data_IF_397150096481
#
_entry.id   IF_397150096481
#
_cell.length_a   1.000
_cell.length_b   1.000
_cell.length_c   1.000
_cell.angle_alpha   90.00
_cell.angle_beta   90.00
_cell.angle_gamma   90.00
#
_symmetry.space_group_name_H-M   'P 1'
#
loop_
_entity.id
_entity.type
_entity.pdbx_description
1 polymer ?
#
# COMPACT_ATOMS: atom_id res chain seq x y z
N UNK A 1 -6.01 16.92 18.35
CA UNK A 1 -5.92 15.92 19.08
C UNK A 1 -4.21 15.64 19.27
N UNK A 2 -3.94 14.87 18.07
CA UNK A 2 -2.83 14.70 18.02
C UNK A 2 -1.50 15.46 17.81
N UNK A 3 -2.03 16.52 17.30
CA UNK A 3 -1.13 17.97 17.20
C UNK A 3 -0.33 18.41 18.54
N UNK A 4 -1.31 18.53 19.54
CA UNK A 4 -1.73 19.08 20.61
C UNK A 4 -0.65 18.05 21.71
N UNK A 5 -0.61 17.00 21.56
CA UNK A 5 0.24 16.21 22.15
C UNK A 5 1.56 16.17 21.47
N UNK A 6 1.65 16.33 20.46
CA UNK A 6 3.23 16.03 19.46
C UNK A 6 3.44 17.51 18.88
N UNK A 7 3.83 18.51 19.19
CA UNK A 7 3.91 19.82 18.94
C UNK A 7 5.28 19.88 17.69
N UNK A 8 5.76 18.62 17.84
CA UNK A 8 7.35 18.59 16.89
C UNK A 8 7.24 17.75 15.93
N UNK A 9 6.14 16.77 15.58
CA UNK A 9 5.88 16.14 14.73
C UNK A 9 5.37 16.95 13.45
N UNK A 10 6.07 17.18 12.36
CA UNK A 10 4.97 17.19 11.00
C UNK A 10 3.58 15.89 10.46
N UNK A 11 2.52 16.39 10.50
CA UNK A 11 1.50 15.79 9.49
C UNK A 11 1.81 15.83 8.47
N UNK A 12 1.80 14.63 7.97
CA UNK A 12 1.23 14.71 6.39
C UNK A 12 0.28 13.31 5.97
N UNK A 13 -0.85 14.22 5.29
CA UNK A 13 -2.14 13.45 4.55
C UNK A 13 -1.77 13.54 3.35
N UNK A 14 -2.50 12.09 3.35
CA UNK A 14 -1.79 11.06 1.66
C UNK A 14 -3.36 10.69 1.77
N UNK A 15 -4.33 11.07 0.58
CA UNK A 15 -5.82 10.51 0.27
C UNK A 15 -5.90 10.25 -0.68
N UNK A 16 -6.95 9.38 -1.19
CA UNK A 16 -7.59 9.26 -2.19
C UNK A 16 -8.49 10.56 -2.52
N UNK A 17 -9.31 10.23 -3.86
CA UNK A 17 -10.16 11.33 -4.36
C UNK A 17 -11.56 11.44 -3.24
N UNK A 18 -11.86 10.95 -2.66
CA UNK A 18 -12.84 10.88 -1.68
C UNK A 18 -12.64 11.80 -0.62
N UNK A 19 -11.13 12.02 -0.43
CA UNK A 19 -10.95 12.68 0.74
C UNK A 19 -10.58 14.33 -0.16
N UNK A 20 -11.08 14.56 -1.41
CA UNK A 20 -10.92 15.74 -2.07
C UNK A 20 -11.98 17.10 -1.25
N UNK A 21 -12.27 17.01 -0.67
CA UNK A 21 -12.88 18.23 0.02
C UNK A 21 -12.79 19.72 0.69
N UNK A 22 -13.25 20.41 0.56
CA UNK A 22 -12.79 21.82 0.61
C UNK A 22 -12.48 22.05 2.01
N UNK A 23 -13.39 21.81 3.18
CA UNK A 23 -12.90 21.50 4.57
C UNK A 23 -11.83 20.44 5.17
N UNK A 24 -11.70 19.65 4.70
CA UNK A 24 -9.96 18.93 4.56
C UNK A 24 -9.13 19.87 4.46
N UNK A 25 -8.86 20.33 3.00
CA UNK A 25 -7.67 21.13 3.15
C UNK A 25 -7.83 22.10 3.73
N UNK A 26 -9.03 22.92 4.06
CA UNK A 26 -9.01 24.25 5.56
C UNK A 26 -7.88 23.78 6.38
N UNK A 27 -8.66 22.75 6.86
CA UNK A 27 -8.53 22.15 8.51
C UNK A 27 -6.92 21.63 8.13
N UNK A 28 -6.45 21.01 6.86
CA UNK A 28 -4.76 20.77 7.00
C UNK A 28 -4.34 22.13 6.72
N UNK A 29 -4.32 23.13 5.79
CA UNK A 29 -4.12 24.37 5.91
C UNK A 29 -3.82 25.29 7.28
N UNK A 30 -5.26 25.36 8.19
CA UNK A 30 -5.16 25.75 9.67
C UNK A 30 -4.19 25.26 10.58
N UNK A 31 -3.84 23.81 10.56
CA UNK A 31 -3.43 22.94 11.12
C UNK A 31 -1.71 22.55 10.89
N UNK A 32 -1.32 23.50 9.37
CA UNK A 32 0.02 23.27 9.44
C UNK A 32 0.61 21.88 8.54
N UNK A 33 -0.55 20.62 8.73
CA UNK A 33 -0.70 19.58 7.61
C UNK A 33 -0.34 19.86 6.55
N UNK A 34 0.86 18.90 5.73
CA UNK A 34 0.94 18.74 4.76
C UNK A 34 -0.28 17.64 3.95
N UNK A 35 -0.13 17.96 3.09
CA UNK A 35 -0.92 16.71 2.34
C UNK A 35 -1.03 16.61 0.72
N UNK A 36 -1.13 15.25 0.22
CA UNK A 36 -1.02 14.73 -0.69
C UNK A 36 -2.63 14.12 -1.34
N UNK A 37 -3.70 14.42 -1.95
CA UNK A 37 -5.02 13.82 -2.45
C UNK A 37 -5.13 14.13 -3.35
N UNK A 38 -5.30 13.05 -4.19
CA UNK A 38 -5.58 12.74 -5.63
C UNK A 38 -7.16 13.13 -5.84
N UNK A 39 -7.08 13.91 -7.22
CA UNK A 39 -8.51 14.55 -7.71
C UNK A 39 -8.89 13.62 -8.87
N UNK A 40 -10.10 13.42 -8.68
CA UNK A 40 -10.80 12.93 -9.69
C UNK A 40 -10.47 13.81 -11.26
N UNK A 41 -10.40 13.16 -12.49
CA UNK A 41 -9.71 13.73 -13.81
C UNK A 41 -11.16 14.37 -14.23
N UNK A 42 -11.44 15.29 -14.40
CA UNK A 42 -12.52 16.13 -15.15
C UNK A 42 -12.07 16.41 -16.87
N UNK A 43 -12.95 17.08 -16.70
CA UNK A 43 -12.39 17.83 -18.58
C UNK A 43 -11.63 19.45 -18.05
N UNK A 44 -11.55 20.12 -17.13
CA UNK A 44 -11.05 20.88 -17.03
C UNK A 44 -9.68 20.63 -16.28
N UNK A 45 -9.61 20.07 -15.55
CA UNK A 45 -7.83 19.56 -15.51
C UNK A 45 -7.43 19.27 -16.66
N UNK A 46 -8.32 18.03 -17.17
CA UNK A 46 -7.45 17.75 -18.79
C UNK A 46 -7.00 18.96 -19.69
N UNK A 47 -7.95 19.76 -20.00
CA UNK A 47 -7.53 20.91 -20.86
C UNK A 47 -6.69 21.56 -20.41
N UNK A 48 -6.25 21.98 -18.58
CA UNK A 48 -5.47 22.52 -18.07
C UNK A 48 -3.82 21.73 -18.24
N UNK A 49 -3.82 20.40 -18.17
CA UNK A 49 -2.88 19.57 -18.86
C UNK A 49 -2.25 19.36 -20.17
N UNK A 50 -3.38 20.04 -21.08
CA UNK A 50 -2.87 19.99 -22.34
C UNK A 50 -1.59 19.79 -22.58
N UNK A 51 -0.58 20.73 -22.40
CA UNK A 51 0.44 21.25 -22.70
C UNK A 51 1.62 19.93 -22.01
N UNK A 52 1.29 19.64 -21.40
CA UNK A 52 1.89 17.84 -21.23
C UNK A 52 1.73 16.88 -22.45
N UNK A 53 0.40 16.85 -22.68
CA UNK A 53 0.29 15.61 -23.76
C UNK A 53 0.72 16.36 -24.72
N UNK A 54 0.66 17.23 -25.17
CA UNK A 54 1.59 17.29 -26.64
C UNK A 54 3.14 17.55 -26.32
N UNK A 55 3.21 17.52 -25.23
CA UNK A 55 5.23 17.63 -25.14
C UNK A 55 5.44 15.99 -25.09
N UNK A 56 4.37 15.19 -24.37
CA UNK A 56 4.66 13.70 -24.65
C UNK A 56 3.85 13.45 -25.95
N UNK A 57 3.33 14.19 -26.70
CA UNK A 57 3.34 13.64 -28.28
C UNK A 57 4.43 13.66 -29.22
N UNK A 58 5.36 14.91 -28.69
CA UNK A 58 6.46 15.70 -29.53
C UNK A 58 7.33 14.28 -29.14
N UNK A 59 7.33 13.54 -28.16
CA UNK A 59 8.70 13.27 -27.85
C UNK A 59 8.46 11.34 -28.10
N UNK A 60 6.55 10.89 -28.15
CA UNK A 60 6.84 9.65 -28.95
C UNK A 60 6.85 9.33 -29.93
N UNK A 61 6.17 10.76 -31.30
CA UNK A 61 6.30 10.38 -32.43
C UNK A 61 7.56 10.34 -33.14
N UNK A 62 8.46 11.05 -32.21
CA UNK A 62 9.89 10.72 -33.42
C UNK A 62 11.07 9.77 -32.63
N UNK A 63 10.62 9.20 -31.20
CA UNK A 63 10.88 7.94 -30.56
C UNK A 63 10.03 7.17 -30.81
N UNK A 64 10.32 5.89 -31.15
CA UNK A 64 9.45 4.87 -30.95
C UNK A 64 9.70 3.99 -29.98
N UNK A 65 9.23 5.12 -28.52
CA UNK A 65 8.98 4.83 -27.20
C UNK A 65 7.63 3.87 -26.63
N UNK A 66 7.98 2.50 -26.38
CA UNK A 66 6.61 2.00 -25.62
C UNK A 66 5.84 2.89 -24.70
N UNK A 67 6.59 3.53 -23.90
CA UNK A 67 6.20 3.99 -22.55
C UNK A 67 6.83 5.47 -22.19
N UNK A 68 5.89 6.40 -21.97
CA UNK A 68 6.50 7.83 -21.94
C UNK A 68 5.59 8.48 -20.77
N UNK A 69 6.07 9.14 -19.72
CA UNK A 69 5.59 10.31 -19.24
C UNK A 69 5.94 11.26 -18.91
N UNK A 70 5.22 12.23 -18.67
CA UNK A 70 6.22 13.75 -18.28
C UNK A 70 5.25 14.24 -17.34
N UNK A 71 5.74 15.10 -16.40
CA UNK A 71 5.24 15.85 -15.00
C UNK A 71 5.31 17.28 -15.24
N UNK A 72 3.68 17.53 -14.54
CA UNK A 72 3.90 19.35 -14.52
C UNK A 72 2.69 19.15 -13.36
N UNK A 73 2.74 20.90 -13.10
CA UNK A 73 1.84 21.25 -12.18
C UNK A 73 1.29 22.66 -12.94
N UNK A 74 -0.12 23.47 -12.12
CA UNK A 74 -0.95 24.57 -12.10
C UNK A 74 -1.69 24.34 -11.12
N UNK A 75 -1.93 25.98 -11.17
CA UNK A 75 -2.71 26.19 -10.18
C UNK A 75 -4.30 25.80 -10.50
N UNK A 76 -4.81 25.78 -10.20
CA UNK A 76 -6.65 24.86 -10.06
C UNK A 76 -7.73 25.32 -8.84
N UNK A 77 -8.54 25.51 -9.25
CA UNK A 77 -9.73 26.17 -8.46
C UNK A 77 -11.42 25.30 -8.66
N UNK A 78 -11.63 24.22 -8.38
CA UNK A 78 -12.86 23.81 -8.42
C UNK A 78 -13.88 24.75 -7.83
N UNK A 79 -15.14 24.25 -8.41
CA UNK A 79 -16.31 25.65 -8.14
C UNK A 79 -16.37 25.76 -6.90
N UNK A 80 -16.43 24.52 -5.65
CA UNK A 80 -16.63 24.90 -4.50
C UNK A 80 -15.44 25.55 -3.72
N UNK A 81 -14.41 25.62 -4.09
CA UNK A 81 -13.18 25.99 -3.92
C UNK A 81 -13.23 27.75 -3.35
N UNK A 82 -12.57 28.13 -2.58
CA UNK A 82 -12.65 29.00 -2.09
C UNK A 82 -11.35 30.50 -2.66
N UNK A 83 -10.51 29.58 -3.00
CA UNK A 83 -9.09 30.16 -3.84
C UNK A 83 -8.51 28.63 -4.55
N UNK A 84 -7.45 28.89 -5.72
CA UNK A 84 -6.95 28.20 -6.18
C UNK A 84 -5.84 27.34 -5.61
N UNK A 85 -5.46 26.04 -6.00
CA UNK A 85 -4.37 25.11 -5.40
C UNK A 85 -3.08 24.31 -6.00
N UNK A 86 -2.31 24.33 -5.77
CA UNK A 86 -1.38 23.79 -6.75
C UNK A 86 -1.63 21.93 -6.76
N UNK A 87 -1.74 22.20 -8.13
CA UNK A 87 -1.92 20.65 -8.55
C UNK A 87 -1.02 20.10 -9.42
N UNK A 88 -0.44 19.25 -9.17
CA UNK A 88 0.28 18.55 -9.89
C UNK A 88 -0.32 17.02 -10.56
N UNK A 89 0.35 16.93 -11.61
CA UNK A 89 0.17 16.35 -12.83
C UNK A 89 1.23 15.33 -13.63
N UNK A 90 0.57 14.24 -13.63
CA UNK A 90 1.05 13.14 -14.06
C UNK A 90 0.81 12.85 -15.80
N UNK A 91 1.13 12.87 -16.80
CA UNK A 91 0.82 12.62 -18.62
C UNK A 91 2.05 11.33 -18.35
N UNK A 92 1.02 9.95 -18.79
CA UNK A 92 1.93 9.29 -19.54
C UNK A 92 1.16 8.08 -20.47
N UNK A 93 1.68 7.86 -21.47
CA UNK A 93 1.84 6.71 -22.23
C UNK A 93 1.97 5.47 -22.14
N UNK A 94 0.76 4.45 -21.61
CA UNK A 94 1.09 3.30 -21.40
C UNK A 94 1.45 2.26 -22.59
N UNK A 95 2.61 1.41 -22.25
CA UNK A 95 2.83 0.18 -23.45
C UNK A 95 1.17 -0.52 -24.27
N UNK A 96 1.60 -0.37 -25.24
CA UNK A 96 0.15 -0.55 -26.33
C UNK A 96 -0.45 -0.13 -25.96
N UNK A 97 -1.42 1.27 -25.53
CA UNK A 97 -2.15 1.86 -25.47
C UNK A 97 -1.81 3.17 -26.11
N UNK A 98 -2.91 3.47 -27.20
CA UNK A 98 -3.24 4.73 -27.69
C UNK A 98 -3.87 5.99 -27.09
N UNK A 99 -4.61 5.63 -25.74
CA UNK A 99 -4.83 6.65 -24.64
C UNK A 99 -3.90 7.32 -23.79
N UNK A 100 -3.82 8.45 -23.45
CA UNK A 100 -2.96 8.72 -22.68
C UNK A 100 -3.82 8.53 -21.18
N UNK A 101 -2.79 7.92 -19.80
CA UNK A 101 -3.85 8.31 -18.54
C UNK A 101 -2.85 9.66 -17.88
N UNK A 102 -4.21 9.92 -16.93
CA UNK A 102 -3.74 11.58 -16.55
C UNK A 102 -4.09 10.77 -14.61
N UNK A 103 -3.11 12.03 -14.21
CA UNK A 103 -3.00 11.71 -12.93
C UNK A 103 -2.98 12.96 -11.72
N UNK A 104 -4.14 13.14 -11.48
CA UNK A 104 -3.82 14.39 -10.74
C UNK A 104 -3.70 14.56 -8.94
N UNK A 105 -3.20 15.22 -8.71
CA UNK A 105 -2.29 15.36 -7.08
C UNK A 105 -2.78 16.98 -6.77
N UNK A 106 -3.89 16.58 -5.65
CA UNK A 106 -3.45 18.44 -4.89
C UNK A 106 -2.78 18.44 -3.81
N UNK A 107 -1.60 19.16 -3.72
CA UNK A 107 -1.05 19.73 -2.30
C UNK A 107 -0.80 20.84 -2.20
N UNK A 108 -0.15 21.35 -1.15
CA UNK A 108 0.32 22.33 -0.52
C UNK A 108 1.66 22.24 -0.05
N UNK A 109 2.50 21.20 -0.84
CA UNK A 109 3.76 20.62 -0.41
C UNK A 109 4.63 21.57 -1.76
N UNK A 110 6.12 21.70 -1.16
CA UNK A 110 6.51 22.57 -2.21
C UNK A 110 7.40 21.33 -2.96
N UNK A 111 7.58 20.14 -2.67
CA UNK A 111 8.40 19.48 -3.52
C UNK A 111 7.73 19.07 -4.72
N UNK A 112 8.99 18.67 -5.63
CA UNK A 112 9.09 18.13 -7.16
C UNK A 112 7.96 17.31 -7.28
N UNK A 113 7.17 17.67 -8.53
CA UNK A 113 6.21 16.99 -9.61
C UNK A 113 6.09 15.59 -9.35
N UNK A 114 7.61 15.29 -9.58
CA UNK A 114 7.93 13.58 -10.00
C UNK A 114 7.58 12.85 -8.81
N UNK A 115 8.35 13.80 -7.44
CA UNK A 115 8.56 13.41 -6.41
C UNK A 115 6.95 13.21 -5.48
N UNK A 116 6.56 13.94 -5.92
CA UNK A 116 4.71 13.85 -5.12
C UNK A 116 4.10 12.82 -5.75
N UNK A 117 4.35 12.89 -6.96
CA UNK A 117 3.31 11.89 -7.64
C UNK A 117 3.46 10.07 -7.53
N UNK A 118 5.32 10.00 -7.27
CA UNK A 118 5.66 8.90 -6.85
C UNK A 118 5.65 8.55 -5.13
N UNK A 119 5.91 9.37 -4.60
CA UNK A 119 5.11 9.37 -3.17
C UNK A 119 4.00 9.32 -2.98
N UNK A 120 2.68 9.70 -3.47
CA UNK A 120 1.40 9.13 -3.78
C UNK A 120 1.22 7.83 -4.62
N UNK A 121 1.97 7.37 -5.00
CA UNK A 121 2.03 5.71 -5.77
C UNK A 121 2.25 4.71 -4.96
N UNK A 122 2.94 5.59 -3.92
CA UNK A 122 3.49 4.40 -2.73
C UNK A 122 2.25 3.90 -1.98
N UNK A 123 1.30 4.98 -2.41
CA UNK A 123 -0.08 4.47 -1.49
C UNK A 123 -0.72 3.16 -1.77
N UNK A 124 -0.33 2.56 -2.90
CA UNK A 124 -0.93 1.18 -3.38
C UNK A 124 -0.46 0.04 -2.19
N UNK A 125 1.06 0.32 -1.58
CA UNK A 125 1.38 -0.32 -1.09
C UNK A 125 0.46 -1.06 0.41
N UNK A 126 -0.41 0.33 0.72
CA UNK A 126 -1.50 0.06 1.75
C UNK A 126 -2.64 -0.65 1.30
N UNK A 127 -3.04 -0.77 -0.08
CA UNK A 127 -3.90 -1.39 -0.11
C UNK A 127 -3.73 -2.89 -0.70
N UNK A 128 -2.56 -3.12 -1.29
CA UNK A 128 -2.26 -4.26 -0.90
C UNK A 128 -2.01 -5.16 1.02
N UNK A 129 -1.61 -4.18 1.87
CA UNK A 129 -1.67 -4.48 2.83
C UNK A 129 -2.90 -5.03 3.27
N UNK A 130 -4.04 -3.90 2.98
CA UNK A 130 -5.42 -4.21 3.07
C UNK A 130 -6.34 -5.69 2.37
N UNK A 131 -5.81 -5.67 1.30
CA UNK A 131 -5.75 -6.88 0.29
C UNK A 131 -5.73 -8.03 0.87
N UNK A 132 -4.17 -8.36 1.53
CA UNK A 132 -3.65 -9.09 2.21
C UNK A 132 -4.29 -9.18 3.92
N UNK A 133 -4.96 -8.63 4.14
CA UNK A 133 -5.46 -8.53 5.26
C UNK A 133 -7.08 -9.46 5.26
N UNK A 134 -7.30 -8.74 4.34
CA UNK A 134 -9.18 -9.30 3.39
C UNK A 134 -8.66 -10.61 3.38
N UNK A 135 -8.00 -10.99 2.83
CA UNK A 135 -7.95 -12.76 2.03
C UNK A 135 -7.06 -13.54 2.99
N UNK A 136 -6.66 -13.20 3.58
CA UNK A 136 -5.59 -13.78 4.28
C UNK A 136 -5.49 -14.22 6.30
N UNK A 137 -5.96 -13.23 6.52
CA UNK A 137 -6.87 -13.22 7.83
C UNK A 137 -8.37 -12.51 8.13
N UNK A 138 -9.10 -12.64 7.14
CA UNK A 138 -10.59 -12.27 7.35
C UNK A 138 -10.56 -10.84 8.23
N UNK A 139 -10.34 -10.46 7.76
CA UNK A 139 -10.71 -8.77 8.13
C UNK A 139 -11.73 -8.51 7.91
N UNK A 140 -12.60 -8.88 7.11
CA UNK A 140 -14.10 -8.52 6.22
C UNK A 140 -14.88 -9.43 7.24
N UNK A 141 -14.80 -10.50 7.85
CA UNK A 141 -16.05 -11.37 8.58
C UNK A 141 -16.39 -10.58 9.26
N UNK A 142 -18.14 -10.63 9.19
CA UNK A 142 -18.56 -9.70 10.25
C UNK A 142 -18.70 -10.88 11.03
N UNK A 143 -18.97 -11.59 12.33
CA UNK A 143 -19.35 -12.49 13.00
C UNK A 143 -20.43 -12.19 14.13
N UNK A 144 -20.98 -10.86 14.39
CA UNK A 144 -21.73 -10.46 15.20
C UNK A 144 -22.56 -8.88 14.77
N UNK A 145 -23.76 -8.89 15.05
CA UNK A 145 -24.52 -7.68 14.95
C UNK A 145 -24.12 -6.46 15.96
N UNK A 146 -23.06 -6.72 16.72
CA UNK A 146 -22.82 -6.24 17.84
C UNK A 146 -21.77 -5.54 17.21
N UNK A 147 -21.30 -3.91 17.05
CA UNK A 147 -20.58 -3.32 16.47
C UNK A 147 -19.07 -3.19 17.45
N UNK A 148 -19.38 -3.37 18.86
CA UNK A 148 -18.10 -3.49 20.03
C UNK A 148 -17.11 -4.48 18.97
N UNK A 149 -18.16 -5.94 19.48
CA UNK A 149 -17.81 -7.22 18.87
C UNK A 149 -16.72 -7.38 17.75
N UNK A 150 -17.37 -6.95 16.77
CA UNK A 150 -16.69 -6.90 15.57
C UNK A 150 -15.73 -5.96 15.21
N UNK A 151 -15.55 -4.58 16.33
CA UNK A 151 -14.61 -4.04 16.13
C UNK A 151 -13.05 -4.51 17.15
N UNK A 152 -13.27 -5.34 18.39
CA UNK A 152 -13.01 -6.36 19.11
C UNK A 152 -12.21 -7.38 18.75
N UNK A 153 -12.79 -7.92 17.33
CA UNK A 153 -12.38 -9.02 16.35
C UNK A 153 -11.49 -8.22 15.17
N UNK A 154 -11.62 -7.14 14.73
CA UNK A 154 -10.59 -6.43 13.89
C UNK A 154 -9.07 -6.45 14.78
N UNK A 155 -8.90 -5.80 15.91
CA UNK A 155 -7.45 -5.86 16.60
C UNK A 155 -7.49 -6.93 16.68
N UNK A 156 -7.90 -8.03 17.14
CA UNK A 156 -7.30 -9.23 16.86
C UNK A 156 -6.50 -9.70 15.91
N UNK A 157 -7.35 -9.60 14.54
CA UNK A 157 -6.72 -10.10 13.11
C UNK A 157 -5.82 -8.63 12.83
N UNK A 158 -5.75 -7.73 13.42
CA UNK A 158 -4.73 -6.92 12.94
C UNK A 158 -3.61 -7.54 13.80
N UNK A 159 -3.48 -7.73 15.35
CA UNK A 159 -2.20 -8.24 15.87
C UNK A 159 -1.88 -9.42 14.81
N UNK A 160 -2.88 -10.14 15.07
CA UNK A 160 -2.24 -11.30 13.98
C UNK A 160 -1.33 -11.44 12.59
N UNK A 161 -1.97 -10.19 12.09
CA UNK A 161 -1.43 -9.68 10.73
C UNK A 161 -0.15 -8.92 11.47
N UNK A 162 0.59 -8.35 12.55
CA UNK A 162 1.52 -7.89 12.72
C UNK A 162 2.30 -9.00 13.05
N UNK A 163 2.36 -9.60 13.95
CA UNK A 163 2.63 -10.75 14.31
C UNK A 163 3.32 -11.83 12.81
N UNK A 164 2.21 -12.04 12.24
CA UNK A 164 2.72 -12.53 10.41
C UNK A 164 3.74 -11.97 9.93
N UNK A 165 3.63 -10.62 10.47
CA UNK A 165 4.74 -9.53 9.39
C UNK A 165 6.08 -9.24 10.07
N UNK A 166 6.02 -9.70 11.29
CA UNK A 166 7.51 -10.26 12.34
C UNK A 166 7.97 -11.14 11.61
N UNK A 167 7.31 -12.74 11.95
CA UNK A 167 7.55 -14.04 11.04
C UNK A 167 8.53 -13.80 10.18
N UNK A 168 7.35 -12.62 9.09
CA UNK A 168 8.04 -13.15 7.95
C UNK A 168 9.61 -12.16 7.81
N UNK A 169 9.72 -10.90 8.87
CA UNK A 169 11.12 -10.24 8.75
C UNK A 169 11.63 -10.79 9.32
N UNK A 170 11.91 -11.90 10.49
CA UNK A 170 12.90 -12.40 11.26
C UNK A 170 13.00 -14.00 10.90
N UNK A 171 12.30 -14.22 10.36
CA UNK A 171 11.93 -15.73 9.63
C UNK A 171 12.33 -16.23 8.77
N UNK A 172 11.26 -15.58 7.98
CA UNK A 172 11.81 -15.98 6.18
C UNK A 172 12.62 -15.51 5.70
N UNK A 173 12.99 -16.25 4.28
CA UNK A 173 14.04 -16.26 3.51
C UNK A 173 13.42 -15.20 2.34
N UNK A 174 14.66 -14.26 1.53
CA UNK A 174 14.63 -13.22 1.01
C UNK A 174 13.42 -13.05 0.02
N UNK A 175 13.23 -14.59 -0.52
CA UNK A 175 12.30 -14.67 -1.56
C UNK A 175 10.69 -14.80 -0.88
N UNK A 176 10.78 -15.88 0.15
CA UNK A 176 9.25 -15.57 0.84
C UNK A 176 8.90 -14.47 1.47
N UNK A 177 9.93 -13.84 1.83
CA UNK A 177 9.45 -12.41 2.41
C UNK A 177 8.40 -11.96 1.35
N UNK A 178 8.23 -11.53 0.50
CA UNK A 178 7.72 -11.37 -0.76
C UNK A 178 6.43 -11.77 -1.45
N UNK A 179 6.32 -12.87 -0.62
CA UNK A 179 4.95 -14.05 -0.37
C UNK A 179 4.06 -13.65 -0.47
N UNK A 180 2.92 -13.92 -0.44
CA UNK A 180 1.37 -13.83 0.46
C UNK A 180 1.17 -14.65 1.38
N UNK A 181 0.45 -14.31 2.02
CA UNK A 181 0.56 -15.32 3.41
C UNK A 181 -0.22 -16.66 3.48
N UNK A 182 -1.21 -16.84 1.69
CA UNK A 182 -1.60 -17.84 1.76
C UNK A 182 -1.07 -18.50 0.79
N UNK A 183 0.29 -17.98 0.07
CA UNK A 183 1.60 -19.00 -0.15
C UNK A 183 2.72 -19.46 0.94
N UNK A 184 2.78 -18.68 1.76
CA UNK A 184 3.44 -18.97 2.76
C UNK A 184 2.94 -20.18 3.70
N UNK A 185 1.45 -20.06 3.85
CA UNK A 185 0.81 -21.08 4.66
C UNK A 185 0.74 -22.40 3.84
N UNK A 186 0.54 -22.36 2.28
CA UNK A 186 0.49 -23.75 1.58
C UNK A 186 1.87 -24.31 1.46
N UNK A 187 3.14 -23.62 1.74
CA UNK A 187 4.42 -24.18 1.73
C UNK A 187 4.92 -24.51 2.71
N UNK A 188 4.46 -23.81 4.25
CA UNK A 188 5.08 -24.20 5.24
C UNK A 188 4.09 -25.01 6.79
N UNK A 189 2.72 -24.39 6.44
CA UNK A 189 1.90 -25.26 7.04
C UNK A 189 0.91 -26.01 6.42
N UNK A 190 0.64 -26.45 5.16
CA UNK A 190 -0.04 -27.37 4.24
C UNK A 190 0.56 -28.44 4.36
N UNK A 191 1.65 -29.00 5.26
CA UNK A 191 2.44 -29.84 4.66
C UNK A 191 1.78 -31.66 5.05
N UNK A 192 1.84 -32.28 4.65
CA UNK A 192 0.76 -33.57 4.72
C UNK A 192 1.61 -34.63 5.20
N UNK A 193 1.97 -34.58 6.83
CA UNK A 193 1.84 -35.79 7.51
C UNK A 193 1.29 -36.70 8.52
N UNK A 194 2.33 -37.84 8.65
CA UNK A 194 1.74 -38.77 9.67
C UNK A 194 1.85 -38.72 10.97
N UNK A 195 1.08 -38.35 11.96
CA UNK A 195 1.38 -38.55 13.64
C UNK A 195 1.80 -40.02 13.81
N UNK A 196 2.80 -40.27 14.42
CA UNK A 196 3.20 -41.52 15.26
C UNK A 196 3.05 -41.26 16.80
N UNK A 197 2.39 -41.69 17.61
CA UNK A 197 2.78 -42.04 18.35
C UNK A 197 3.16 -42.91 19.43
N UNK A 198 4.28 -42.68 20.15
CA UNK A 198 5.43 -43.46 21.17
C UNK A 198 4.92 -43.52 22.61
N UNK A 199 5.37 -43.98 23.23
CA UNK A 199 5.05 -43.90 25.09
C UNK A 199 5.16 -42.54 25.57
N UNK A 200 6.60 -41.86 24.92
CA UNK A 200 6.88 -40.47 25.31
C UNK A 200 6.71 -39.35 24.50
N UNK A 201 6.90 -39.87 22.90
CA UNK A 201 6.78 -38.46 22.20
C UNK A 201 5.66 -39.19 20.98
N UNK A 202 5.56 -37.91 20.52
CA UNK A 202 4.97 -37.57 19.11
C UNK A 202 5.52 -37.07 18.20
N UNK A 203 5.54 -37.59 16.94
CA UNK A 203 6.42 -37.45 16.16
C UNK A 203 5.58 -37.48 14.69
N UNK A 204 6.10 -35.83 14.38
CA UNK A 204 5.54 -35.43 13.01
C UNK A 204 6.19 -36.37 11.43
N UNK A 205 5.78 -37.29 10.86
CA UNK A 205 6.73 -37.49 9.64
C UNK A 205 6.09 -36.98 8.73
N UNK A 206 6.60 -35.91 7.82
CA UNK A 206 6.18 -35.24 6.88
C UNK A 206 6.08 -35.76 5.92
N UNK A 207 5.61 -35.14 4.57
CA UNK A 207 5.78 -36.04 3.31
C UNK A 207 7.33 -35.75 2.93
N UNK A 208 7.61 -37.16 2.26
CA UNK A 208 9.44 -36.77 1.44
C UNK A 208 9.35 -36.46 0.12
N UNK A 209 8.23 -36.40 -0.34
CA UNK A 209 8.10 -35.52 -1.58
C UNK A 209 7.27 -34.37 -1.91
N UNK A 210 7.23 -33.18 -0.60
CA UNK A 210 6.83 -32.53 -0.21
C UNK A 210 8.26 -31.24 -1.44
N UNK A 211 7.43 -30.99 -2.16
CA UNK A 211 8.54 -29.61 -2.97
C UNK A 211 8.63 -28.50 -2.40
N UNK A 212 8.39 -28.31 -0.85
CA UNK A 212 8.58 -27.39 -0.36
C UNK A 212 9.56 -27.56 0.64
N UNK A 213 10.41 -28.90 1.21
CA UNK A 213 11.00 -29.32 1.80
C UNK A 213 11.96 -28.65 2.49
N UNK A 214 12.97 -27.80 1.54
CA UNK A 214 14.20 -26.90 1.72
C UNK A 214 13.72 -25.67 2.21
N UNK A 215 12.44 -25.17 1.94
CA UNK A 215 11.94 -24.09 2.54
C UNK A 215 11.34 -24.10 3.91
N UNK A 216 10.51 -24.86 4.10
CA UNK A 216 10.74 -25.61 5.38
C UNK A 216 11.48 -26.07 6.56
N UNK A 217 12.80 -26.56 6.18
CA UNK A 217 13.74 -26.93 7.14
C UNK A 217 14.69 -25.58 7.29
N UNK A 218 14.66 -24.79 6.10
CA UNK A 218 15.03 -23.56 6.63
C UNK A 218 14.79 -22.55 7.25
N UNK A 219 13.31 -22.43 7.87
CA UNK A 219 12.37 -21.49 8.47
C UNK A 219 12.36 -22.31 9.77
N UNK A 220 12.42 -23.43 10.10
CA UNK A 220 12.73 -24.34 10.90
C UNK A 220 13.70 -23.69 11.88
N UNK A 221 15.13 -24.11 11.03
CA UNK A 221 16.57 -23.66 11.59
C UNK A 221 16.32 -22.03 11.47
N UNK A 222 15.78 -21.20 11.16
CA UNK A 222 15.79 -19.69 11.74
C UNK A 222 14.91 -19.15 12.62
N UNK A 223 13.90 -20.01 12.59
CA UNK A 223 13.17 -20.02 14.22
C UNK A 223 14.32 -20.67 15.39
N UNK A 224 14.92 -21.57 15.37
CA UNK A 224 15.64 -21.96 16.49
C UNK A 224 16.82 -21.29 16.47
N UNK A 225 17.58 -20.10 15.94
CA UNK A 225 18.34 -19.21 15.70
C UNK A 225 18.13 -18.10 16.47
N UNK A 226 16.91 -18.00 16.42
CA UNK A 226 16.03 -16.19 17.37
C UNK A 226 16.72 -16.60 18.26
N UNK A 227 17.76 -15.46 19.03
CA UNK A 227 17.42 -15.29 20.29
C UNK A 227 16.57 -14.40 20.86
N UNK A 228 15.65 -14.68 21.54
CA UNK A 228 14.59 -14.31 22.13
C UNK A 228 15.04 -13.49 23.58
N UNK A 229 15.25 -12.53 23.43
CA UNK A 229 15.82 -11.60 25.06
C UNK A 229 13.99 -10.79 25.28
N UNK A 230 14.04 -11.49 26.43
CA UNK A 230 12.79 -11.44 27.47
C UNK A 230 13.21 -9.97 28.75
N UNK A 231 13.26 -9.23 28.12
CA UNK A 231 13.29 -7.82 28.89
C UNK A 231 12.42 -8.05 30.09
#
# INVERSE_FOLDING_TARGET
MIVNDYPTIHLLLRGDSGFATPDLYKQCEENGTSYVIRLKGNKVLREKASFLADALTSRTQNNKVDYAVVYGEFMYKAGPWPYERRVVCKVEKPENQMVYMYTFIVTNMDSSQEYLIKFYCKRGLMENFIKESKSGFDFSAVSSHNRIVNANRVQVHALAYNIFNWFRRLVLSAEMRKQRIDTVRIKLLKIAAKVVRSARYITFKLCSSCPYKEEFYDTLSAIGKLDVQLE
#
